data_IF_038335740151
#
_entry.id   IF_038335740151
#
_cell.length_a   1.000
_cell.length_b   1.000
_cell.length_c   1.000
_cell.angle_alpha   90.00
_cell.angle_beta   90.00
_cell.angle_gamma   90.00
#
_symmetry.space_group_name_H-M   'P 1'
#
loop_
_entity.id
_entity.type
_entity.pdbx_description
1 polymer ?
#
# COMPACT_ATOMS: atom_id res chain seq x y z
N UNK A 1 2.78 -0.31 -6.74
CA UNK A 1 1.95 0.44 -5.86
C UNK A 1 1.90 1.99 -6.66
N UNK A 2 0.56 2.46 -7.07
CA UNK A 2 0.71 4.00 -7.66
C UNK A 2 -0.54 5.11 -6.58
N UNK A 3 0.12 6.08 -6.86
CA UNK A 3 -0.43 7.36 -5.71
C UNK A 3 -0.50 8.47 -6.64
N UNK A 4 -0.71 9.58 -6.57
CA UNK A 4 -0.86 10.75 -7.12
C UNK A 4 0.59 11.81 -6.55
N UNK A 5 0.79 12.69 -7.07
CA UNK A 5 1.52 13.83 -6.60
C UNK A 5 0.91 14.63 -5.91
N UNK A 6 -0.21 14.78 -5.79
CA UNK A 6 -0.87 15.14 -4.47
C UNK A 6 -1.26 14.16 -3.19
N UNK A 7 -1.61 14.67 -2.16
CA UNK A 7 -2.27 13.50 -0.86
C UNK A 7 -3.68 12.97 -1.64
N UNK A 8 -3.45 12.14 -2.22
CA UNK A 8 -4.39 11.35 -2.71
C UNK A 8 -4.07 10.10 -3.41
N UNK A 9 -5.07 8.96 -4.20
CA UNK A 9 -4.61 7.87 -4.23
C UNK A 9 -4.12 8.61 -6.07
N UNK A 10 -3.91 7.64 -7.29
CA UNK A 10 -3.82 7.92 -8.26
C UNK A 10 -4.93 8.71 -9.05
N UNK A 11 -4.58 9.61 -9.86
CA UNK A 11 -5.75 10.39 -10.16
C UNK A 11 -7.01 9.91 -11.38
N UNK A 12 -7.99 10.11 -11.28
CA UNK A 12 -9.41 9.41 -11.44
C UNK A 12 -9.03 9.35 -13.13
N UNK A 13 -8.41 9.90 -13.84
CA UNK A 13 -7.96 9.47 -15.33
C UNK A 13 -6.92 8.28 -15.76
N UNK A 14 -5.88 8.47 -14.51
CA UNK A 14 -5.14 7.29 -14.54
C UNK A 14 -5.61 5.93 -14.01
N UNK A 15 -7.13 5.73 -13.17
CA UNK A 15 -7.64 4.83 -12.86
C UNK A 15 -8.30 5.02 -13.78
N UNK A 16 -9.15 4.86 -15.03
CA UNK A 16 -10.09 5.08 -16.11
C UNK A 16 -8.89 4.11 -16.83
N UNK A 17 -7.76 3.52 -16.95
CA UNK A 17 -7.07 2.99 -18.03
C UNK A 17 -6.66 1.75 -16.71
N UNK A 18 -7.24 1.22 -15.28
CA UNK A 18 -7.03 0.18 -14.83
C UNK A 18 -7.58 -1.28 -15.70
N UNK A 19 -6.29 -2.17 -15.32
CA UNK A 19 -6.70 -2.91 -16.22
C UNK A 19 -6.09 -3.50 -17.90
N UNK A 20 -5.60 -1.74 -18.13
CA UNK A 20 -5.10 -2.09 -19.65
C UNK A 20 -3.87 -1.93 -19.52
N UNK A 21 -2.93 -1.94 -20.48
CA UNK A 21 -2.12 -2.32 -20.90
C UNK A 21 -0.94 -0.33 -21.38
N UNK A 22 -0.55 0.03 -20.58
CA UNK A 22 -0.13 1.94 -19.71
C UNK A 22 0.95 2.12 -20.54
N UNK A 23 1.76 3.38 -21.00
CA UNK A 23 3.19 3.65 -20.54
C UNK A 23 2.80 4.52 -19.95
N UNK A 24 3.09 4.59 -18.80
CA UNK A 24 3.52 5.28 -17.46
C UNK A 24 4.09 5.81 -16.74
N UNK A 25 4.08 6.94 -16.90
CA UNK A 25 5.09 8.44 -16.18
C UNK A 25 4.53 9.07 -14.76
N UNK A 26 5.77 8.87 -14.31
CA UNK A 26 5.17 9.13 -12.69
C UNK A 26 6.90 9.78 -11.99
N UNK A 27 6.90 9.94 -10.64
CA UNK A 27 7.94 9.90 -9.78
C UNK A 27 8.04 7.82 -8.80
N UNK A 28 9.17 7.93 -9.36
CA UNK A 28 9.76 6.84 -8.30
C UNK A 28 9.84 7.23 -7.10
N UNK A 29 9.47 6.67 -5.59
CA UNK A 29 10.19 6.95 -4.25
C UNK A 29 10.35 4.98 -3.91
N UNK A 30 11.41 5.36 -3.13
CA UNK A 30 12.16 3.93 -2.63
C UNK A 30 12.52 3.93 -1.47
N UNK A 31 12.22 3.28 -0.33
CA UNK A 31 13.31 3.06 0.89
C UNK A 31 13.20 1.57 1.14
N UNK A 32 14.03 0.92 1.86
CA UNK A 32 14.04 -0.67 2.41
C UNK A 32 13.61 -1.52 1.23
N UNK A 33 14.10 -1.21 -0.52
CA UNK A 33 13.03 -2.43 -0.99
C UNK A 33 11.78 -2.19 -1.67
N UNK A 34 10.88 -0.98 -0.57
CA UNK A 34 9.62 -0.41 -0.98
C UNK A 34 9.00 0.25 -1.94
N UNK A 35 8.92 0.02 -2.86
CA UNK A 35 8.77 1.05 -4.67
C UNK A 35 6.96 1.96 -4.86
N UNK A 36 7.24 3.09 -4.89
CA UNK A 36 5.98 3.44 -4.85
C UNK A 36 6.01 4.49 -5.74
N UNK A 37 4.94 4.80 -6.95
CA UNK A 37 5.18 5.67 -7.87
C UNK A 37 4.44 6.75 -7.71
N UNK A 38 4.73 8.13 -7.78
CA UNK A 38 3.60 9.41 -8.20
C UNK A 38 3.00 9.29 -9.15
N UNK A 39 1.93 8.58 -10.18
CA UNK A 39 1.96 8.89 -11.47
C UNK A 39 1.46 10.09 -11.51
N UNK A 40 1.90 10.56 -13.14
CA UNK A 40 1.58 12.06 -13.40
C UNK A 40 0.30 11.48 -14.71
N UNK A 41 0.82 10.69 -16.06
CA UNK A 41 0.04 9.95 -16.60
C UNK A 41 -0.20 8.56 -16.84
N UNK A 42 -0.78 8.22 -18.02
CA UNK A 42 -0.84 6.87 -18.36
C UNK A 42 -1.70 6.92 -19.56
N UNK A 43 -1.14 6.57 -20.58
CA UNK A 43 -1.43 6.63 -21.72
C UNK A 43 -1.72 4.92 -22.48
N UNK A 44 -2.79 4.90 -22.56
CA UNK A 44 -3.24 3.54 -23.37
C UNK A 44 -2.41 2.70 -24.59
N UNK A 45 -1.85 1.81 -24.41
CA UNK A 45 -1.08 0.74 -25.08
C UNK A 45 -1.78 -0.65 -25.97
N UNK A 46 -1.42 -0.90 -26.91
CA UNK A 46 -1.75 -1.75 -27.28
C UNK A 46 -1.30 -3.10 -26.70
N UNK A 47 -1.69 -4.35 -26.30
CA UNK A 47 -1.34 -4.89 -25.50
C UNK A 47 -0.06 -5.76 -26.34
N UNK A 48 1.36 -5.96 -25.54
CA UNK A 48 2.26 -6.29 -26.00
C UNK A 48 2.50 -7.48 -25.98
N UNK A 49 2.97 -8.02 -26.94
CA UNK A 49 3.08 -9.63 -27.76
C UNK A 49 3.56 -10.73 -27.22
N UNK A 50 4.91 -10.16 -26.26
CA UNK A 50 5.25 -10.55 -25.24
C UNK A 50 5.07 -10.44 -24.14
N UNK A 51 3.67 -10.25 -23.42
CA UNK A 51 3.15 -9.44 -22.36
C UNK A 51 3.46 -10.29 -21.41
N UNK A 52 3.88 -10.14 -20.26
CA UNK A 52 3.52 -11.17 -18.73
C UNK A 52 1.92 -11.22 -18.39
N UNK A 53 1.74 -12.66 -18.04
CA UNK A 53 0.40 -13.09 -17.59
C UNK A 53 0.21 -12.33 -16.00
N UNK A 54 -0.75 -11.22 -15.74
CA UNK A 54 -0.42 -10.93 -14.70
C UNK A 54 -0.87 -12.00 -13.17
N UNK A 55 -0.10 -12.05 -12.16
CA UNK A 55 -0.42 -12.64 -10.95
C UNK A 55 -1.88 -12.98 -10.48
N UNK A 56 -1.87 -14.43 -10.28
CA UNK A 56 -3.33 -14.34 -10.00
C UNK A 56 -2.80 -14.47 -8.16
N UNK A 57 -1.82 -14.28 -7.55
CA UNK A 57 -1.77 -13.88 -6.04
C UNK A 57 -1.62 -15.54 -5.71
N UNK A 58 -0.64 -15.75 -4.79
CA UNK A 58 -0.62 -17.06 -4.09
C UNK A 58 -1.25 -16.34 -2.57
N UNK A 59 -2.00 -17.25 -2.28
CA UNK A 59 -1.93 -17.53 -0.49
C UNK A 59 -0.89 -18.18 0.53
N UNK A 60 -0.49 -17.85 0.94
CA UNK A 60 0.81 -17.95 1.72
C UNK A 60 0.14 -18.43 3.52
N UNK A 61 -1.46 -18.18 3.87
CA UNK A 61 -1.92 -18.54 5.21
C UNK A 61 -2.33 -17.26 5.67
N UNK A 62 -3.10 -17.92 7.18
CA UNK A 62 -3.14 -16.66 7.96
C UNK A 62 -2.07 -16.61 9.23
N UNK A 63 -1.82 -15.09 9.34
CA UNK A 63 -0.54 -14.92 10.35
C UNK A 63 -1.22 -13.90 11.55
N UNK A 64 -0.96 -13.87 12.37
CA UNK A 64 -0.93 -12.21 13.21
C UNK A 64 0.28 -11.54 13.17
N UNK A 65 0.46 -10.40 12.78
CA UNK A 65 1.13 -9.41 12.34
C UNK A 65 1.12 -8.07 13.28
N UNK A 66 2.28 -7.37 13.90
CA UNK A 66 2.27 -6.28 14.82
C UNK A 66 3.55 -5.39 14.14
N UNK A 67 2.96 -4.72 13.83
CA UNK A 67 3.75 -2.85 13.08
C UNK A 67 2.66 -1.69 13.06
N UNK A 68 3.11 -1.13 12.08
CA UNK A 68 2.93 0.17 12.14
C UNK A 68 2.08 0.82 10.91
N UNK A 69 0.60 1.13 10.74
CA UNK A 69 0.15 1.45 9.98
C UNK A 69 0.34 2.77 9.24
N UNK A 70 1.15 2.81 7.92
CA UNK A 70 1.98 4.44 7.39
C UNK A 70 0.83 4.62 6.19
N UNK A 71 1.12 5.52 5.65
CA UNK A 71 0.80 6.45 4.36
C UNK A 71 2.18 5.40 3.27
N UNK A 72 1.38 4.91 2.24
CA UNK A 72 2.66 4.44 1.37
C UNK A 72 3.45 5.28 0.34
N UNK A 73 2.95 6.77 0.32
CA UNK A 73 3.67 7.81 -0.95
C UNK A 73 5.06 8.24 0.16
N UNK A 74 4.61 8.95 1.55
CA UNK A 74 5.39 9.43 2.86
C UNK A 74 6.48 9.09 3.21
N UNK A 75 5.70 7.35 3.48
CA UNK A 75 7.20 6.75 4.27
C UNK A 75 8.50 6.09 3.14
N UNK A 76 8.11 6.20 2.11
CA UNK A 76 9.19 5.98 1.40
C UNK A 76 10.30 7.04 1.04
N UNK A 77 10.14 8.20 1.28
CA UNK A 77 10.83 9.24 1.17
C UNK A 77 10.38 10.52 0.75
N UNK A 78 9.10 10.71 0.75
CA UNK A 78 8.54 12.31 0.58
C UNK A 78 8.23 13.00 1.83
N UNK A 79 8.59 12.06 3.28
CA UNK A 79 8.54 12.88 3.83
C UNK A 79 9.72 12.04 5.56
N UNK A 80 10.34 13.04 5.90
CA UNK A 80 11.52 12.86 7.07
C UNK A 80 11.35 12.95 8.14
N UNK A 81 10.93 12.53 9.41
CA UNK A 81 10.48 10.80 9.41
C UNK A 81 8.67 11.17 8.54
N UNK A 82 8.68 9.73 8.26
CA UNK A 82 7.46 9.09 7.15
C UNK A 82 6.71 8.03 8.15
N UNK A 83 7.12 7.97 9.61
CA UNK A 83 6.11 7.51 10.48
C UNK A 83 6.30 8.00 11.86
N UNK A 84 5.97 7.19 12.85
CA UNK A 84 5.10 7.27 13.97
C UNK A 84 4.39 8.24 14.21
N UNK A 85 4.22 8.83 15.59
CA UNK A 85 3.50 9.89 15.85
C UNK A 85 3.51 11.12 14.90
N UNK A 86 4.80 11.90 14.91
CA UNK A 86 5.66 12.59 14.42
C UNK A 86 5.16 13.02 12.76
N UNK A 87 4.40 11.88 11.96
CA UNK A 87 3.85 11.81 10.65
C UNK A 87 2.40 11.61 10.62
N UNK A 88 2.06 10.48 11.55
CA UNK A 88 0.39 10.61 11.95
C UNK A 88 -0.68 11.34 11.53
N UNK A 89 -0.95 12.63 11.70
CA UNK A 89 -1.70 13.55 10.88
C UNK A 89 -1.17 14.13 9.56
N UNK A 90 -0.20 13.51 8.61
CA UNK A 90 0.00 13.93 7.22
C UNK A 90 -0.35 12.45 6.61
N UNK A 91 -0.29 11.51 7.15
CA UNK A 91 -0.34 9.73 6.87
C UNK A 91 -2.10 10.14 6.98
N UNK A 92 -2.67 10.19 8.19
CA UNK A 92 -3.94 10.42 7.82
C UNK A 92 -4.38 11.07 6.71
N UNK A 93 -4.47 12.02 6.23
CA UNK A 93 -4.80 12.96 5.40
C UNK A 93 -4.37 12.23 3.90
N UNK A 94 -3.04 11.86 4.07
CA UNK A 94 -3.00 10.86 2.49
C UNK A 94 -3.89 9.58 2.56
N UNK A 95 -3.74 8.76 3.36
CA UNK A 95 -4.86 7.85 3.58
C UNK A 95 -6.17 8.25 3.37
N UNK A 96 -6.91 9.32 3.98
CA UNK A 96 -8.32 9.18 4.09
C UNK A 96 -8.38 9.77 2.15
N UNK A 97 -7.48 10.12 1.41
CA UNK A 97 -7.41 10.73 0.04
C UNK A 97 -7.34 9.51 -0.80
N UNK A 98 -7.01 8.86 -0.33
CA UNK A 98 -6.84 7.26 -1.19
C UNK A 98 -5.53 6.68 -1.27
N UNK A 99 -4.58 7.36 -0.78
CA UNK A 99 -2.98 6.86 -1.05
C UNK A 99 -3.52 5.80 0.07
N UNK A 100 -2.70 4.57 -0.60
CA UNK A 100 -3.09 3.27 0.04
C UNK A 100 -2.39 2.76 1.40
N UNK A 101 -2.69 2.61 2.38
CA UNK A 101 -2.44 2.09 3.56
C UNK A 101 -1.72 0.96 3.71
N UNK A 102 -0.34 1.09 4.49
CA UNK A 102 0.53 -0.50 4.38
C UNK A 102 0.85 -0.51 5.81
N UNK A 103 1.01 -1.40 6.26
CA UNK A 103 1.79 -2.11 7.58
C UNK A 103 3.16 -2.44 7.15
N UNK A 104 3.72 -1.67 8.54
CA UNK A 104 5.55 -2.56 8.36
C UNK A 104 5.69 -2.81 9.55
N UNK A 105 6.06 -3.81 9.30
CA UNK A 105 6.12 -5.13 10.09
C UNK A 105 7.73 -5.22 10.28
N UNK A 106 8.81 -5.68 11.70
CA UNK A 106 9.75 -6.13 11.31
C UNK A 106 9.80 -7.37 11.58
N UNK A 107 10.65 -8.41 10.83
CA UNK A 107 10.70 -9.66 11.29
C UNK A 107 11.50 -10.04 12.21
N UNK A 108 11.86 -11.58 13.00
CA UNK A 108 12.75 -11.81 13.70
C UNK A 108 14.24 -11.38 13.96
N UNK A 109 14.58 -10.91 12.45
CA UNK A 109 15.92 -10.51 12.05
C UNK A 109 15.98 -9.09 12.20
N UNK A 110 14.90 -7.93 12.09
CA UNK A 110 14.67 -7.03 12.39
C UNK A 110 14.43 -6.16 10.70
N UNK A 111 14.20 -6.89 10.10
CA UNK A 111 14.01 -6.95 8.51
C UNK A 111 12.60 -6.61 8.34
N UNK A 112 12.63 -5.48 7.16
CA UNK A 112 11.28 -4.57 6.87
C UNK A 112 10.44 -5.43 6.01
N UNK A 113 9.10 -5.74 6.50
CA UNK A 113 8.25 -6.34 5.48
C UNK A 113 6.83 -5.73 5.29
N UNK A 114 6.65 -5.41 4.39
CA UNK A 114 5.83 -4.02 4.02
C UNK A 114 4.31 -4.87 3.39
N UNK A 115 3.15 -4.98 4.25
CA UNK A 115 2.10 -5.47 3.76
C UNK A 115 0.75 -4.48 3.10
N UNK A 116 0.52 -4.57 2.13
CA UNK A 116 -0.71 -3.23 1.41
C UNK A 116 -1.97 -3.92 2.31
N UNK A 117 -2.82 -3.35 2.75
CA UNK A 117 -4.06 -3.74 3.95
C UNK A 117 -5.00 -3.67 3.34
N UNK A 118 -5.91 -4.64 2.68
CA UNK A 118 -6.90 -4.67 1.96
C UNK A 118 -8.21 -5.53 2.97
N UNK A 119 -9.79 -5.33 3.18
CA UNK A 119 -10.42 -6.18 3.60
C UNK A 119 -10.32 -7.78 3.03
N UNK A 120 -11.29 -8.39 3.78
CA UNK A 120 -11.73 -9.63 3.70
C UNK A 120 -12.01 -9.79 2.15
N UNK A 121 -12.61 -9.11 1.51
CA UNK A 121 -13.43 -9.31 0.25
C UNK A 121 -11.82 -8.61 -0.85
N UNK A 122 -10.63 -8.11 -0.54
CA UNK A 122 -9.60 -7.52 -1.21
C UNK A 122 -10.11 -6.09 -1.20
N UNK A 123 -10.81 -5.30 -0.75
CA UNK A 123 -11.24 -3.94 -0.99
C UNK A 123 -10.45 -3.01 -0.35
N UNK A 124 -10.22 -1.90 -0.31
CA UNK A 124 -9.48 -0.53 0.00
C UNK A 124 -9.71 -0.32 1.45
N UNK A 125 -9.49 -0.33 2.46
CA UNK A 125 -9.19 -0.19 4.28
C UNK A 125 -9.04 1.23 4.41
N UNK A 126 -8.56 2.32 3.86
CA UNK A 126 -8.54 3.66 3.75
C UNK A 126 -9.28 4.42 5.18
N UNK A 127 -10.50 4.87 4.91
CA UNK A 127 -10.97 5.45 6.09
C UNK A 127 -11.69 4.92 7.23
N UNK A 128 -11.48 3.36 7.11
CA UNK A 128 -11.97 2.56 8.26
C UNK A 128 -10.60 1.92 9.44
N UNK A 129 -9.15 2.79 9.39
CA UNK A 129 -8.26 2.65 9.63
C UNK A 129 -7.60 3.62 10.42
N UNK A 130 -7.84 4.92 9.95
CA UNK A 130 -7.44 6.33 10.39
C UNK A 130 -6.85 6.27 11.59
N UNK A 131 -8.13 5.77 13.20
CA UNK A 131 -7.46 6.08 14.19
C UNK A 131 -6.53 5.37 14.63
N UNK A 132 -5.74 4.29 14.03
CA UNK A 132 -4.91 3.10 14.34
C UNK A 132 -3.74 4.07 13.45
N UNK A 133 -3.59 4.73 12.32
CA UNK A 133 -2.07 5.05 12.01
C UNK A 133 -1.43 5.99 12.93
N UNK A 134 -0.29 5.57 12.79
CA UNK A 134 1.22 5.81 13.43
C UNK A 134 1.43 5.04 14.44
N UNK A 135 0.17 4.41 15.21
CA UNK A 135 0.25 3.36 16.18
C UNK A 135 0.91 2.01 16.06
N UNK A 136 1.23 1.31 17.26
CA UNK A 136 1.39 0.05 17.06
C UNK A 136 0.16 -0.91 17.13
N UNK A 137 0.38 -1.69 15.96
CA UNK A 137 -1.66 -2.25 15.42
C UNK A 137 -1.04 -3.75 15.74
N UNK A 138 -1.77 -4.66 15.81
CA UNK A 138 -2.10 -5.92 15.72
C UNK A 138 -3.03 -6.22 14.39
N UNK A 139 -2.92 -7.33 13.72
CA UNK A 139 -3.74 -7.41 12.76
C UNK A 139 -3.61 -8.89 12.05
N UNK A 140 -4.45 -9.83 12.38
CA UNK A 140 -4.74 -11.19 11.90
C UNK A 140 -5.49 -11.33 10.82
N UNK A 141 -4.77 -12.07 9.79
CA UNK A 141 -5.46 -12.10 8.44
C UNK A 141 -4.76 -12.87 7.74
N UNK A 142 -5.62 -12.86 5.82
CA UNK A 142 -5.05 -13.90 5.10
C UNK A 142 -3.82 -13.04 4.27
N UNK A 143 -2.15 -13.89 4.42
CA UNK A 143 -1.50 -13.23 3.80
C UNK A 143 -1.15 -13.40 2.45
N UNK A 144 -1.69 -12.78 1.27
CA UNK A 144 -1.39 -13.40 0.07
C UNK A 144 -0.36 -12.23 -0.75
N UNK A 145 0.58 -13.01 -0.92
CA UNK A 145 1.99 -12.81 -2.08
C UNK A 145 1.12 -12.10 -3.55
N UNK A 146 1.24 -11.34 -4.28
CA UNK A 146 1.52 -11.15 -5.80
C UNK A 146 3.02 -10.63 -6.62
N UNK A 147 3.56 -11.77 -6.90
CA UNK A 147 4.71 -11.17 -7.31
C UNK A 147 5.80 -10.86 -5.73
N UNK A 148 6.48 -9.96 -5.71
CA UNK A 148 7.13 -9.47 -4.87
C UNK A 148 6.23 -8.65 -3.85
N UNK A 149 4.69 -7.80 -3.94
CA UNK A 149 4.10 -7.27 -2.84
C UNK A 149 3.65 -8.68 -1.89
N UNK A 150 3.39 -8.00 -0.85
CA UNK A 150 2.02 -8.73 0.06
C UNK A 150 1.31 -7.89 0.39
N UNK A 151 -0.20 -8.86 0.01
CA UNK A 151 -1.32 -8.31 1.07
C UNK A 151 -1.89 -9.05 2.25
N UNK A 152 -2.07 -7.79 2.99
CA UNK A 152 -3.01 -8.44 4.59
C UNK A 152 -4.42 -8.79 3.95
N UNK A 153 -5.00 -9.04 4.10
CA UNK A 153 -6.64 -9.52 3.92
C UNK A 153 -6.93 -9.15 5.18
N UNK A 154 -8.00 -8.74 6.04
CA UNK A 154 -8.57 -9.20 7.54
C UNK A 154 -9.53 -7.41 7.65
N UNK A 155 -10.31 -7.96 8.21
CA UNK A 155 -11.34 -6.75 8.66
C UNK A 155 -10.91 -6.04 9.54
N UNK A 156 -11.08 -4.28 8.82
CA UNK A 156 -10.09 -3.72 9.58
C UNK A 156 -11.37 -3.52 11.03
N UNK A 157 -12.41 -4.02 11.17
CA UNK A 157 -13.10 -4.14 12.87
C UNK A 157 -12.24 -4.96 13.67
N UNK A 158 -11.42 -5.62 13.27
CA UNK A 158 -10.65 -6.47 14.24
C UNK A 158 -9.53 -6.25 14.45
N UNK A 159 -8.74 -4.81 14.28
CA UNK A 159 -7.50 -4.61 14.69
C UNK A 159 -7.48 -4.25 15.40
N UNK A 160 -6.61 -4.15 16.38
CA UNK A 160 -6.91 -3.98 17.96
C UNK A 160 -4.88 -2.97 17.42
N UNK A 161 -5.02 -2.09 18.87
CA UNK A 161 -3.71 -1.79 19.06
C UNK A 161 -3.05 -2.59 19.80
N UNK A 162 -1.43 -2.77 19.67
CA UNK A 162 -0.75 -3.45 20.64
C UNK A 162 0.15 -2.87 21.72
#
# INVERSE_FOLDING_TARGET
>A
LLTSLKKTGPDPEIMANAGEWVNLTGIPFYRDGFVVIASRSAEALEKPANAPTPDQGKSLGEFSLVGEIVDSKCYPGVMKPGQTKTHRACAIRCISGGVPPVLVVHNEKSEKLYFLLADSQGKAVNSRVLDKVGDPVEITGEVVQYGDMLILKADPQTYSLA
#
